data_IF_888312325254
#
_entry.id   IF_888312325254
#
_cell.length_a   1.000
_cell.length_b   1.000
_cell.length_c   1.000
_cell.angle_alpha   90.00
_cell.angle_beta   90.00
_cell.angle_gamma   90.00
#
_symmetry.space_group_name_H-M   'P 1'
#
loop_
_entity.id
_entity.type
_entity.pdbx_description
1 polymer ?
#
# COMPACT_ATOMS: atom_id res chain seq x y z
N UNK A 1 -41.57 20.20 0.87
CA UNK A 1 -40.26 20.38 0.36
C UNK A 1 -39.22 19.47 1.26
N UNK A 2 -39.28 18.22 0.61
CA UNK A 2 -38.63 17.27 1.51
C UNK A 2 -37.05 17.25 0.80
N UNK A 3 -36.28 17.57 2.01
CA UNK A 3 -34.97 17.69 1.70
C UNK A 3 -34.15 16.27 1.44
N UNK A 4 -34.23 15.49 1.19
CA UNK A 4 -33.05 14.40 1.38
C UNK A 4 -31.62 14.91 1.26
N UNK A 5 -30.59 14.26 2.16
CA UNK A 5 -29.28 14.95 1.86
C UNK A 5 -28.59 14.41 1.63
N UNK A 6 -28.03 15.00 0.07
CA UNK A 6 -26.90 14.61 -0.98
C UNK A 6 -26.17 13.62 0.27
N UNK A 7 -25.86 12.38 0.26
CA UNK A 7 -25.23 12.03 0.42
C UNK A 7 -23.58 11.92 -0.62
N UNK A 8 -22.55 12.37 0.27
CA UNK A 8 -21.39 12.55 -0.35
C UNK A 8 -20.69 11.53 -0.90
N UNK A 9 -20.19 11.77 -1.89
CA UNK A 9 -20.05 10.31 -3.25
C UNK A 9 -18.70 9.90 -1.47
N UNK A 10 -17.93 10.85 -1.32
CA UNK A 10 -16.87 10.19 -0.17
C UNK A 10 -17.50 9.29 0.53
N UNK A 11 -18.62 9.36 1.21
CA UNK A 11 -19.04 8.59 2.58
C UNK A 11 -19.52 7.05 1.92
N UNK A 12 -19.79 7.30 0.44
CA UNK A 12 -20.12 5.88 -0.40
C UNK A 12 -18.76 5.47 -0.52
N UNK A 13 -18.06 5.65 -0.92
CA UNK A 13 -16.31 5.34 -0.91
C UNK A 13 -15.59 4.51 0.09
N UNK A 14 -15.64 6.09 1.19
CA UNK A 14 -15.00 5.48 2.63
C UNK A 14 -15.42 4.25 3.19
N UNK A 15 -16.92 3.84 3.18
CA UNK A 15 -17.78 2.78 3.15
C UNK A 15 -17.19 1.55 2.47
N UNK A 16 -16.88 1.50 1.66
CA UNK A 16 -16.35 0.34 0.67
C UNK A 16 -15.39 0.46 0.68
N UNK A 17 -14.21 1.28 1.11
CA UNK A 17 -12.78 0.84 1.30
C UNK A 17 -12.38 0.01 2.69
N UNK A 18 -12.05 -1.31 3.09
CA UNK A 18 -12.06 -2.17 3.68
C UNK A 18 -10.69 -1.62 4.68
N UNK A 19 -9.88 -0.88 3.75
CA UNK A 19 -8.18 -0.41 4.02
C UNK A 19 -9.11 0.56 5.52
N UNK A 20 -9.79 1.46 4.87
CA UNK A 20 -9.70 2.70 5.74
C UNK A 20 -11.00 2.40 7.41
N UNK A 21 -11.53 0.97 7.22
CA UNK A 21 -12.52 0.67 8.75
C UNK A 21 -11.17 0.74 10.03
N UNK A 22 -11.88 1.28 10.75
CA UNK A 22 -11.48 1.33 12.11
C UNK A 22 -10.83 -0.07 12.79
N UNK A 23 -9.55 -0.21 13.21
CA UNK A 23 -9.17 -0.98 14.01
C UNK A 23 -10.05 -1.34 15.00
N UNK A 24 -10.52 -2.84 15.27
CA UNK A 24 -11.08 -2.77 16.67
C UNK A 24 -9.82 -2.41 17.77
N UNK A 25 -10.44 -1.96 18.49
CA UNK A 25 -9.13 -1.34 19.97
C UNK A 25 -9.32 -2.87 20.31
N UNK A 26 -7.75 -3.13 20.56
CA UNK A 26 -7.08 -4.38 20.70
C UNK A 26 -6.54 -3.60 22.10
N UNK A 27 -7.56 -3.57 23.27
CA UNK A 27 -7.08 -3.57 24.51
C UNK A 27 -5.77 -3.73 25.39
N UNK A 28 -4.94 -2.80 25.86
CA UNK A 28 -3.47 -2.85 26.73
C UNK A 28 -3.46 -3.93 27.21
N UNK A 29 -2.39 -4.55 27.66
CA UNK A 29 -2.39 -6.10 27.37
C UNK A 29 -1.22 -5.40 28.44
N UNK A 30 -1.72 -4.81 29.71
CA UNK A 30 -0.65 -4.64 31.06
C UNK A 30 0.22 -6.06 31.56
N UNK A 31 0.94 -5.19 32.19
CA UNK A 31 1.96 -6.54 33.02
C UNK A 31 1.58 -7.33 34.00
N UNK A 32 0.62 -8.66 33.55
CA UNK A 32 0.19 -9.62 34.50
C UNK A 32 -0.29 -10.43 33.79
N UNK A 33 0.82 -11.88 33.34
CA UNK A 33 0.18 -12.79 32.37
C UNK A 33 1.01 -14.02 32.59
N UNK A 34 1.83 -14.30 34.01
CA UNK A 34 2.03 -15.47 34.43
C UNK A 34 1.17 -16.83 34.01
N UNK A 35 1.47 -17.67 33.67
CA UNK A 35 1.29 -19.04 33.61
C UNK A 35 2.34 -19.70 33.29
N UNK A 36 2.74 -20.52 34.45
CA UNK A 36 4.14 -21.60 34.35
C UNK A 36 4.42 -22.88 34.22
N UNK A 37 4.85 -23.69 33.34
CA UNK A 37 5.36 -24.19 33.39
C UNK A 37 5.18 -25.87 32.89
N UNK A 38 5.48 -26.75 32.19
CA UNK A 38 4.98 -28.70 32.64
C UNK A 38 5.44 -29.51 31.10
N UNK A 39 7.08 -29.18 31.46
CA UNK A 39 8.20 -30.25 31.04
C UNK A 39 8.64 -31.05 29.80
N UNK A 40 9.58 -31.52 29.84
CA UNK A 40 10.25 -31.17 28.40
C UNK A 40 10.71 -33.03 27.71
N UNK A 41 10.43 -33.37 26.44
CA UNK A 41 10.67 -34.55 26.01
C UNK A 41 11.97 -34.91 25.29
N UNK A 42 12.57 -35.18 25.20
CA UNK A 42 14.15 -35.86 25.17
C UNK A 42 14.00 -36.54 23.74
N UNK A 43 15.20 -36.92 23.07
CA UNK A 43 14.87 -36.86 21.53
C UNK A 43 15.87 -38.74 21.44
N UNK A 44 15.67 -39.13 20.14
CA UNK A 44 16.55 -39.69 19.21
C UNK A 44 16.23 -41.34 18.08
N UNK A 45 17.07 -42.15 17.72
CA UNK A 45 17.42 -41.17 16.41
C UNK A 45 17.28 -41.97 14.61
N UNK A 46 17.83 -41.52 13.80
CA UNK A 46 17.75 -42.09 12.46
C UNK A 46 16.54 -41.63 11.11
N UNK A 47 17.17 -41.10 9.61
CA UNK A 47 18.50 -41.17 9.36
C UNK A 47 18.94 -39.90 8.61
N UNK A 48 19.96 -39.64 8.18
CA UNK A 48 21.12 -38.30 7.95
C UNK A 48 20.46 -38.74 6.46
N UNK A 49 20.61 -37.52 5.55
CA UNK A 49 20.69 -36.59 4.05
C UNK A 49 19.73 -35.43 3.46
N UNK A 50 20.41 -34.36 3.75
CA UNK A 50 21.69 -33.69 3.10
C UNK A 50 21.42 -31.94 3.46
N UNK A 51 22.26 -31.28 3.99
CA UNK A 51 22.31 -30.07 4.44
C UNK A 51 23.10 -29.31 3.10
N UNK A 52 22.57 -28.18 2.13
CA UNK A 52 23.53 -27.53 1.56
C UNK A 52 21.81 -26.41 1.19
N UNK A 53 21.17 -25.35 1.91
CA UNK A 53 21.88 -24.01 1.77
C UNK A 53 21.36 -23.25 -0.02
N UNK A 54 20.23 -22.96 0.15
CA UNK A 54 19.49 -21.82 -0.33
C UNK A 54 19.21 -20.76 0.91
N UNK A 55 19.88 -19.36 0.64
CA UNK A 55 19.66 -18.32 1.44
C UNK A 55 18.23 -17.83 1.57
N UNK A 56 18.10 -18.05 2.85
CA UNK A 56 17.38 -17.05 3.25
C UNK A 56 16.83 -15.54 2.73
N UNK A 57 16.42 -15.13 1.61
CA UNK A 57 15.19 -14.12 1.74
C UNK A 57 15.00 -13.75 2.78
N UNK A 58 15.14 -12.61 3.17
CA UNK A 58 14.30 -12.46 4.26
C UNK A 58 12.97 -11.68 3.84
N UNK A 59 11.87 -12.23 4.31
CA UNK A 59 10.50 -12.23 4.92
C UNK A 59 10.02 -11.08 5.37
N UNK A 60 10.53 -9.68 5.19
CA UNK A 60 9.78 -8.66 6.50
C UNK A 60 9.11 -8.81 5.82
N UNK A 61 7.64 -9.19 5.60
CA UNK A 61 6.64 -8.84 5.51
C UNK A 61 6.15 -8.76 6.72
N UNK A 62 6.08 -8.21 7.88
CA UNK A 62 5.10 -8.12 8.82
C UNK A 62 4.00 -8.21 8.69
N UNK A 63 3.01 -8.61 9.05
CA UNK A 63 1.36 -8.26 8.95
C UNK A 63 1.14 -7.44 9.30
N UNK A 64 0.87 -6.38 8.26
CA UNK A 64 -0.18 -5.30 8.83
C UNK A 64 -1.33 -6.20 9.17
N UNK A 65 -2.35 -5.73 10.53
CA UNK A 65 -3.54 -6.21 11.03
C UNK A 65 -4.71 -6.17 9.92
N UNK A 66 -4.62 -7.05 8.95
CA UNK A 66 -5.42 -6.83 8.14
C UNK A 66 -6.74 -7.36 9.31
N UNK A 67 -8.10 -6.34 8.43
CA UNK A 67 -9.10 -6.73 8.75
C UNK A 67 -9.48 -7.85 8.43
N UNK A 68 -10.50 -8.39 9.26
CA UNK A 68 -10.34 -10.07 8.58
C UNK A 68 -11.50 -10.17 7.50
N UNK A 69 -11.84 -9.00 6.55
CA UNK A 69 -12.04 -8.96 4.93
C UNK A 69 -10.78 -9.00 4.52
N UNK A 70 -9.66 -8.13 4.80
CA UNK A 70 -8.35 -8.28 4.23
C UNK A 70 -7.79 -9.65 4.02
N UNK A 71 -8.07 -10.39 5.56
CA UNK A 71 -7.60 -11.65 5.44
C UNK A 71 -7.90 -12.56 4.63
N UNK A 72 -9.25 -12.40 4.71
CA UNK A 72 -10.57 -13.52 3.68
C UNK A 72 -9.59 -13.40 2.26
N UNK A 73 -9.63 -12.23 2.03
CA UNK A 73 -9.57 -11.98 0.68
C UNK A 73 -7.44 -12.19 0.18
N UNK A 74 -6.90 -12.04 1.11
CA UNK A 74 -5.80 -12.76 0.77
C UNK A 74 -5.84 -14.35 0.95
N UNK A 75 -6.15 -14.99 1.98
CA UNK A 75 -7.03 -16.56 1.76
C UNK A 75 -6.94 -17.08 0.31
N UNK A 76 -8.09 -16.22 -0.04
CA UNK A 76 -8.53 -16.75 -1.45
C UNK A 76 -7.63 -16.53 -2.62
N UNK A 77 -6.44 -15.53 -2.69
CA UNK A 77 -6.42 -14.94 -3.52
C UNK A 77 -4.45 -16.38 -3.64
N UNK A 78 -4.46 -16.35 -2.22
CA UNK A 78 -3.20 -17.55 -1.55
C UNK A 78 -3.74 -18.52 -2.08
N UNK A 79 -4.58 -19.46 -2.28
CA UNK A 79 -5.41 -20.43 -2.96
C UNK A 79 -5.41 -20.74 -4.43
N UNK A 80 -5.14 -19.83 -5.29
CA UNK A 80 -4.36 -19.73 -6.15
C UNK A 80 -2.71 -19.51 -6.45
N UNK A 81 -2.41 -19.06 -5.55
CA UNK A 81 -1.03 -19.06 -5.59
C UNK A 81 -0.42 -20.56 -4.82
N UNK A 82 -1.25 -21.58 -4.71
CA UNK A 82 -0.76 -23.12 -4.32
C UNK A 82 -0.43 -23.56 -5.23
N UNK A 83 0.77 -24.40 -5.41
CA UNK A 83 1.61 -24.92 -6.27
C UNK A 83 1.19 -26.27 -6.71
N UNK A 84 -0.08 -26.62 -6.57
CA UNK A 84 -0.85 -27.89 -6.92
C UNK A 84 -1.14 -27.94 -8.47
N UNK A 85 -0.17 -28.59 -9.32
CA UNK A 85 0.05 -28.78 -10.50
C UNK A 85 1.35 -29.27 -10.81
N UNK A 86 1.40 -29.78 -12.20
CA UNK A 86 2.50 -30.34 -12.82
C UNK A 86 3.30 -29.12 -13.56
N UNK A 87 4.18 -28.47 -13.26
CA UNK A 87 5.53 -27.57 -13.66
C UNK A 87 4.63 -27.73 -15.33
N UNK A 88 4.31 -26.34 -15.59
CA UNK A 88 4.42 -25.81 -17.52
C UNK A 88 5.92 -25.10 -17.91
N UNK A 89 6.17 -25.45 -18.55
CA UNK A 89 7.16 -24.33 -19.18
C UNK A 89 6.18 -22.60 -19.58
N UNK A 90 6.87 -22.01 -18.65
CA UNK A 90 6.19 -20.86 -18.54
C UNK A 90 6.28 -19.77 -20.01
N UNK A 91 4.89 -20.45 -20.62
CA UNK A 91 5.17 -19.02 -21.85
C UNK A 91 5.32 -17.66 -21.79
N UNK A 92 6.30 -17.28 -22.29
CA UNK A 92 6.57 -15.80 -22.94
C UNK A 92 5.62 -14.79 -22.17
N UNK A 93 6.04 -14.10 -20.71
CA UNK A 93 5.07 -13.57 -19.91
C UNK A 93 4.93 -12.22 -20.76
N UNK A 94 4.30 -12.21 -22.15
CA UNK A 94 4.12 -11.57 -22.92
C UNK A 94 2.38 -10.83 -23.80
N UNK A 95 2.12 -10.19 -23.62
CA UNK A 95 0.80 -10.03 -23.97
C UNK A 95 0.27 -10.09 -25.51
N UNK A 96 -0.02 -11.76 -25.88
CA UNK A 96 -0.16 -11.71 -27.27
C UNK A 96 -1.45 -10.87 -27.59
N UNK A 97 -1.68 -10.45 -29.23
CA UNK A 97 -2.67 -10.26 -29.54
C UNK A 97 -4.02 -11.04 -29.59
N UNK A 98 -3.78 -12.09 -29.61
CA UNK A 98 -5.19 -13.03 -29.47
C UNK A 98 -5.95 -12.68 -28.01
N UNK A 99 -4.58 -12.87 -27.00
CA UNK A 99 -4.95 -12.95 -25.55
C UNK A 99 -5.61 -11.27 -25.87
N UNK A 100 -5.44 -9.89 -25.93
CA UNK A 100 -5.71 -8.79 -26.14
C UNK A 100 -7.30 -8.66 -26.52
N UNK A 101 -7.17 -9.16 -27.99
CA UNK A 101 -8.75 -9.61 -28.11
C UNK A 101 -9.80 -10.14 -27.38
N UNK A 102 -9.30 -10.83 -26.50
CA UNK A 102 -10.06 -12.06 -25.40
C UNK A 102 -10.64 -10.61 -24.26
N UNK A 103 -9.40 -9.96 -24.50
CA UNK A 103 -9.29 -9.13 -23.08
C UNK A 103 -10.57 -8.26 -23.51
N UNK A 104 -10.37 -7.33 -24.83
CA UNK A 104 -11.30 -6.83 -25.88
C UNK A 104 -13.14 -6.69 -25.28
N UNK A 105 -12.89 -8.33 -25.12
CA UNK A 105 -14.46 -8.68 -25.02
C UNK A 105 -14.83 -8.58 -23.71
N UNK A 106 -14.26 -8.38 -22.70
CA UNK A 106 -14.34 -8.71 -21.04
C UNK A 106 -15.10 -7.68 -20.95
N UNK A 107 -16.15 -7.87 -19.60
CA UNK A 107 -16.63 -6.50 -19.12
C UNK A 107 -15.32 -5.45 -18.09
N UNK A 108 -15.41 -4.31 -18.37
CA UNK A 108 -14.26 -3.14 -17.66
C UNK A 108 -14.02 -4.16 -16.38
N UNK A 109 -14.90 -4.52 -15.53
CA UNK A 109 -14.17 -5.02 -14.11
C UNK A 109 -12.93 -6.28 -14.01
N UNK A 110 -13.71 -7.12 -15.67
CA UNK A 110 -12.24 -8.57 -15.25
C UNK A 110 -11.40 -7.90 -16.41
N UNK A 111 -11.68 -6.97 -17.27
CA UNK A 111 -10.09 -5.94 -17.91
C UNK A 111 -9.44 -5.95 -16.79
N UNK A 112 -9.37 -5.19 -15.77
CA UNK A 112 -8.86 -4.22 -14.66
C UNK A 112 -8.09 -5.30 -14.20
N UNK A 113 -9.16 -6.25 -13.38
CA UNK A 113 -8.45 -7.42 -13.02
C UNK A 113 -7.31 -7.77 -13.50
N UNK A 114 -7.68 -8.86 -14.43
CA UNK A 114 -7.00 -9.84 -15.24
C UNK A 114 -5.60 -8.86 -15.90
N UNK A 115 -5.75 -7.48 -15.81
CA UNK A 115 -4.92 -7.06 -16.25
C UNK A 115 -3.73 -6.37 -15.29
N UNK A 116 -4.10 -6.27 -14.17
CA UNK A 116 -3.93 -6.20 -13.08
C UNK A 116 -2.67 -7.37 -12.19
N UNK A 117 -3.61 -8.89 -12.48
CA UNK A 117 -3.02 -9.69 -12.26
C UNK A 117 -1.75 -9.59 -12.90
N UNK A 118 -1.43 -9.42 -14.36
CA UNK A 118 -0.73 -9.66 -15.44
C UNK A 118 0.26 -8.64 -15.08
N UNK A 119 -0.03 -7.82 -14.86
CA UNK A 119 1.06 -6.48 -14.45
C UNK A 119 2.09 -7.12 -13.15
N UNK A 120 1.50 -7.92 -12.30
CA UNK A 120 1.95 -7.95 -10.50
C UNK A 120 2.59 -9.52 -11.28
N UNK A 121 2.57 -9.83 -12.14
CA UNK A 121 2.92 -11.39 -12.91
C UNK A 121 4.26 -10.68 -14.35
N UNK A 122 4.49 -9.10 -14.28
CA UNK A 122 5.22 -8.77 -14.92
C UNK A 122 5.18 -9.24 -16.91
N UNK A 123 3.73 -9.15 -17.32
CA UNK A 123 3.76 -9.57 -18.24
C UNK A 123 3.96 -7.97 -19.40
N UNK A 124 5.14 -8.50 -20.14
CA UNK A 124 5.34 -7.22 -20.83
C UNK A 124 3.73 -6.67 -22.10
N UNK A 125 3.66 -5.36 -21.83
CA UNK A 125 2.49 -4.92 -22.42
C UNK A 125 1.77 -4.86 -20.87
N UNK A 126 1.35 -5.41 -19.82
CA UNK A 126 0.49 -5.14 -19.34
C UNK A 126 -0.20 -3.73 -18.98
N UNK A 127 0.95 -3.15 -18.40
CA UNK A 127 1.04 -2.06 -17.76
C UNK A 127 0.31 -1.09 -18.60
N UNK A 128 0.91 -1.10 -20.01
CA UNK A 128 0.19 -0.44 -21.14
C UNK A 128 -0.85 -0.59 -21.36
N UNK A 129 -1.78 -1.81 -21.62
CA UNK A 129 -2.91 -1.89 -21.64
C UNK A 129 -4.14 -1.10 -20.04
N UNK A 130 -3.49 -1.05 -19.38
CA UNK A 130 -3.73 -0.23 -18.04
C UNK A 130 -4.17 1.29 -19.05
N UNK A 131 -3.09 2.02 -18.66
CA UNK A 131 -3.01 3.05 -19.11
C UNK A 131 -3.90 3.44 -20.40
N UNK A 132 -3.88 2.29 -21.30
CA UNK A 132 -4.53 3.22 -22.37
C UNK A 132 -6.36 2.73 -22.30
N UNK A 133 -6.25 1.89 -21.30
CA UNK A 133 -7.80 2.02 -20.18
C UNK A 133 -8.79 2.59 -19.40
N UNK A 134 -7.86 2.91 -18.27
CA UNK A 134 -8.15 3.62 -17.12
C UNK A 134 -9.25 4.48 -17.18
N UNK A 135 -9.24 5.60 -18.34
CA UNK A 135 -10.04 6.46 -18.40
C UNK A 135 -11.90 5.61 -18.77
N UNK A 136 -11.73 4.95 -19.51
CA UNK A 136 -12.56 3.87 -19.65
C UNK A 136 -13.58 3.27 -18.45
N UNK A 137 -12.62 2.86 -17.71
CA UNK A 137 -12.86 1.64 -16.94
C UNK A 137 -13.58 2.87 -15.46
N UNK A 138 -12.56 3.67 -15.33
CA UNK A 138 -13.56 5.33 -14.59
C UNK A 138 -15.14 5.54 -14.89
N UNK A 139 -15.42 5.49 -16.04
CA UNK A 139 -16.61 5.77 -16.59
C UNK A 139 -17.62 4.50 -17.00
N UNK A 140 -16.96 3.36 -16.82
CA UNK A 140 -17.49 2.02 -16.63
C UNK A 140 -17.71 1.83 -14.86
N UNK A 141 -17.67 2.65 -14.20
CA UNK A 141 -17.88 2.46 -12.56
C UNK A 141 -17.17 1.63 -12.18
N UNK A 142 -15.68 1.01 -12.70
CA UNK A 142 -15.19 -0.30 -11.78
C UNK A 142 -15.91 -0.50 -10.16
N UNK A 143 -16.14 -1.56 -9.59
CA UNK A 143 -16.10 -1.93 -8.28
C UNK A 143 -14.79 -2.20 -7.34
N UNK A 144 -14.92 -1.83 -6.14
CA UNK A 144 -13.62 -2.45 -5.41
C UNK A 144 -14.16 -3.65 -4.72
N UNK A 145 -14.88 -4.66 -5.45
CA UNK A 145 -14.70 -5.79 -4.85
C UNK A 145 -13.61 -6.12 -4.01
N UNK A 146 -13.32 -7.43 -3.17
CA UNK A 146 -12.39 -7.71 -2.10
C UNK A 146 -11.33 -8.25 -3.21
N UNK A 147 -11.52 -8.54 -4.23
CA UNK A 147 -10.85 -9.58 -4.95
C UNK A 147 -10.10 -8.13 -5.70
N UNK A 148 -10.62 -7.11 -6.65
CA UNK A 148 -9.80 -6.39 -7.16
C UNK A 148 -8.74 -5.93 -5.85
N UNK A 149 -9.51 -5.22 -4.92
CA UNK A 149 -8.62 -5.01 -3.58
C UNK A 149 -7.60 -5.63 -2.95
N UNK A 150 -7.72 -6.77 -2.94
CA UNK A 150 -6.24 -7.72 -2.70
C UNK A 150 -5.28 -7.70 -3.98
N UNK A 151 -5.83 -7.32 -5.34
CA UNK A 151 -4.93 -7.28 -6.45
C UNK A 151 -4.33 -5.84 -6.32
N UNK A 152 -5.04 -4.92 -6.16
CA UNK A 152 -4.55 -3.33 -5.52
C UNK A 152 -3.59 -3.58 -4.81
N UNK A 153 -3.27 -4.11 -3.64
CA UNK A 153 -2.50 -4.12 -2.44
C UNK A 153 -1.68 -4.84 -3.20
N UNK A 154 -1.70 -6.09 -3.36
CA UNK A 154 -0.28 -6.73 -3.73
C UNK A 154 0.17 -6.12 -4.76
N UNK A 155 0.01 -5.54 -6.16
CA UNK A 155 0.71 -4.37 -6.91
C UNK A 155 1.25 -3.44 -6.31
N UNK A 156 0.60 -2.54 -5.14
CA UNK A 156 1.45 -1.21 -4.46
C UNK A 156 2.46 -1.98 -3.87
N UNK A 157 2.93 -3.34 -3.56
CA UNK A 157 3.39 -3.74 -2.73
C UNK A 157 4.50 -4.39 -3.53
N UNK A 158 4.65 -4.40 -4.83
CA UNK A 158 5.19 -4.77 -6.06
C UNK A 158 6.65 -4.11 -5.98
N UNK A 159 7.79 -4.58 -5.96
CA UNK A 159 9.51 -4.40 -6.35
C UNK A 159 9.21 -3.14 -7.38
N UNK A 160 8.29 -3.61 -8.44
CA UNK A 160 8.29 -2.84 -9.91
C UNK A 160 7.62 -1.72 -9.47
N UNK A 161 8.45 -0.55 -9.68
CA UNK A 161 7.68 1.05 -9.62
C UNK A 161 6.63 0.90 -11.18
N UNK A 162 6.65 0.85 -11.66
CA UNK A 162 5.48 0.19 -13.05
C UNK A 162 4.37 -0.32 -12.31
N UNK A 163 4.53 -1.40 -11.87
CA UNK A 163 3.08 -2.18 -11.20
C UNK A 163 2.38 -1.16 -10.11
N UNK A 164 3.23 -0.78 -9.17
CA UNK A 164 2.37 0.20 -8.70
C UNK A 164 2.04 1.34 -9.18
N UNK A 165 2.38 2.08 -9.95
CA UNK A 165 1.78 2.98 -10.69
C UNK A 165 0.53 2.72 -11.46
N UNK A 166 0.87 1.26 -11.75
CA UNK A 166 -0.49 0.82 -12.64
C UNK A 166 -1.78 0.15 -11.16
N UNK A 167 -1.15 0.27 -10.29
CA UNK A 167 -2.02 -0.18 -9.04
C UNK A 167 -2.98 1.35 -8.73
N UNK A 168 -2.15 2.18 -8.74
CA UNK A 168 -2.72 3.66 -8.75
C UNK A 168 -3.80 3.99 -9.62
N UNK A 169 -3.20 3.91 -10.45
CA UNK A 169 -3.99 4.37 -12.00
C UNK A 169 -5.58 3.60 -11.70
N UNK A 170 -5.89 1.87 -11.54
CA UNK A 170 -7.16 1.59 -11.52
C UNK A 170 -7.18 1.62 -9.88
N UNK A 171 -7.19 2.35 -8.78
CA UNK A 171 -7.63 2.44 -7.66
C UNK A 171 -8.15 3.92 -8.27
N UNK A 172 -7.34 5.17 -8.36
CA UNK A 172 -8.06 6.02 -8.80
C UNK A 172 -9.21 5.99 -10.02
N UNK A 173 -9.38 5.08 -11.05
CA UNK A 173 -10.16 4.86 -11.84
C UNK A 173 -11.52 4.22 -11.00
N UNK A 174 -11.38 3.36 -10.35
CA UNK A 174 -12.38 2.80 -9.02
C UNK A 174 -13.13 3.80 -8.21
N UNK A 175 -12.16 4.56 -8.26
CA UNK A 175 -12.92 5.93 -7.24
C UNK A 175 -13.63 6.47 -7.94
N UNK A 176 -13.92 6.34 -9.16
CA UNK A 176 -14.29 7.61 -9.80
C UNK A 176 -13.67 8.65 -10.41
N UNK A 177 -12.13 8.82 -9.77
CA UNK A 177 -11.30 10.04 -10.12
C UNK A 177 -10.57 10.25 -11.03
N UNK A 178 -11.42 11.87 -11.49
CA UNK A 178 -10.67 12.33 -12.56
C UNK A 178 -9.26 12.99 -11.85
N UNK A 179 -8.27 13.06 -12.69
CA UNK A 179 -6.16 13.40 -12.64
C UNK A 179 -6.50 14.76 -12.77
N UNK A 180 -7.61 15.65 -12.13
CA UNK A 180 -7.32 17.07 -12.20
C UNK A 180 -7.54 17.86 -11.17
N UNK A 181 -7.00 19.36 -11.04
CA UNK A 181 -6.69 20.47 -9.81
C UNK A 181 -7.48 20.51 -8.74
N UNK A 182 -9.15 20.51 -9.30
CA UNK A 182 -10.35 20.97 -8.95
C UNK A 182 -10.97 19.67 -7.56
N UNK A 183 -9.95 18.35 -7.81
CA UNK A 183 -10.06 16.98 -7.12
C UNK A 183 -8.97 17.38 -5.78
N UNK A 184 -7.68 18.00 -6.38
CA UNK A 184 -7.04 18.52 -5.10
C UNK A 184 -7.63 19.31 -3.86
N UNK A 185 -8.43 20.27 -4.23
CA UNK A 185 -9.25 21.35 -3.86
C UNK A 185 -10.51 20.59 -2.74
N UNK A 186 -10.83 20.07 -3.52
CA UNK A 186 -11.60 19.35 -2.20
C UNK A 186 -11.43 18.40 -1.46
N UNK A 187 -10.29 17.27 -1.81
CA UNK A 187 -9.79 16.64 -0.54
C UNK A 187 -8.48 17.26 0.00
N UNK A 188 -7.73 18.24 -0.27
CA UNK A 188 -7.40 19.42 0.64
C UNK A 188 -8.44 20.32 1.80
N UNK A 189 -9.45 20.18 1.27
CA UNK A 189 -10.67 20.80 2.28
C UNK A 189 -10.81 19.41 3.38
N UNK A 190 -11.33 18.22 3.10
CA UNK A 190 -11.23 16.87 3.66
C UNK A 190 -10.80 16.45 4.46
N UNK A 191 -8.79 16.67 4.22
CA UNK A 191 -7.73 16.37 4.99
C UNK A 191 -7.72 17.06 6.35
N UNK A 192 -8.85 17.99 6.53
CA UNK A 192 -8.95 19.30 7.34
C UNK A 192 -10.82 18.40 7.89
N UNK A 193 -11.18 17.55 7.88
CA UNK A 193 -12.25 17.20 8.44
C UNK A 193 -11.97 16.48 9.99
N UNK A 194 -13.14 16.72 11.02
CA UNK A 194 -13.36 16.34 12.35
C UNK A 194 -13.10 14.60 11.88
N UNK A 195 -13.84 14.29 11.03
CA UNK A 195 -14.12 12.84 10.83
C UNK A 195 -13.13 12.16 10.30
N UNK A 196 -12.49 11.03 11.22
CA UNK A 196 -10.87 10.76 11.04
C UNK A 196 -11.15 10.01 9.78
N UNK A 197 -11.98 8.89 9.21
CA UNK A 197 -12.03 8.44 8.51
C UNK A 197 -11.72 9.07 6.66
N UNK A 198 -12.77 9.98 6.38
CA UNK A 198 -13.03 11.11 5.85
C UNK A 198 -11.34 11.86 5.78
N UNK A 199 -10.65 12.15 7.09
CA UNK A 199 -9.49 12.96 6.80
C UNK A 199 -8.35 11.98 6.19
N UNK A 200 -8.41 10.47 6.28
CA UNK A 200 -7.44 9.47 6.58
C UNK A 200 -7.64 9.10 4.67
N UNK A 201 -8.76 8.86 4.17
CA UNK A 201 -9.11 9.14 3.14
C UNK A 201 -8.40 10.03 1.74
N UNK A 202 -8.85 11.35 2.42
CA UNK A 202 -8.45 12.17 1.81
C UNK A 202 -6.80 12.66 1.54
N UNK A 203 -5.92 12.30 2.99
CA UNK A 203 -4.85 12.17 2.59
C UNK A 203 -4.33 11.04 1.83
N UNK A 204 -4.91 9.91 1.42
CA UNK A 204 -4.58 8.78 0.83
C UNK A 204 -5.03 9.04 -0.64
N UNK A 205 -5.71 9.70 -0.69
CA UNK A 205 -6.32 10.38 -2.19
C UNK A 205 -5.44 11.36 -2.85
N UNK A 206 -5.05 12.56 -2.10
CA UNK A 206 -4.08 13.33 -2.12
C UNK A 206 -2.76 12.59 -2.16
N UNK A 207 -2.13 11.90 -2.04
CA UNK A 207 -1.02 11.34 -2.19
C UNK A 207 -1.21 10.28 -3.51
N UNK A 208 -2.68 9.72 -4.18
CA UNK A 208 -2.24 9.21 -5.50
C UNK A 208 -2.42 10.15 -6.68
N UNK A 209 -2.87 11.48 -6.36
CA UNK A 209 -2.83 12.41 -7.10
C UNK A 209 -1.89 13.13 -7.72
N UNK A 210 -1.15 13.30 -6.19
CA UNK A 210 0.28 13.98 -6.30
C UNK A 210 1.55 13.00 -7.29
N UNK A 211 1.27 11.65 -6.57
CA UNK A 211 1.84 10.58 -7.29
C UNK A 211 1.64 10.70 -9.20
N UNK A 212 0.59 11.04 -9.22
CA UNK A 212 0.08 11.21 -10.90
C UNK A 212 0.18 12.42 -11.42
N UNK A 213 0.88 13.45 -10.97
CA UNK A 213 1.24 14.60 -10.88
C UNK A 213 0.13 15.34 -11.03
N UNK A 214 -0.74 15.53 -10.52
CA UNK A 214 -2.10 16.87 -10.64
C UNK A 214 -1.70 17.13 -9.42
N UNK A 215 -1.09 18.63 -9.68
CA UNK A 215 -1.05 19.52 -8.54
C UNK A 215 0.30 19.13 -7.23
N UNK A 216 1.30 18.62 -7.69
CA UNK A 216 2.16 17.61 -7.20
C UNK A 216 2.88 18.47 -5.89
N UNK A 217 3.28 19.73 -6.35
CA UNK A 217 4.29 20.35 -5.60
C UNK A 217 3.02 20.90 -4.08
N UNK A 218 2.11 21.23 -4.55
CA UNK A 218 0.90 21.81 -3.36
C UNK A 218 0.63 20.41 -2.93
N UNK A 219 0.47 19.47 -3.32
CA UNK A 219 -0.19 18.07 -2.43
C UNK A 219 1.22 18.15 -1.36
N UNK A 220 2.27 17.97 -2.19
CA UNK A 220 3.28 17.63 -1.29
C UNK A 220 3.37 18.65 -0.03
N UNK A 221 3.09 19.81 0.07
CA UNK A 221 3.02 21.31 1.21
C UNK A 221 1.61 20.46 1.85
N UNK A 222 0.68 20.30 1.34
CA UNK A 222 -0.32 19.41 2.38
C UNK A 222 -0.37 18.55 3.07
N UNK A 223 0.51 18.04 2.82
CA UNK A 223 1.13 16.27 3.41
C UNK A 223 1.93 16.38 4.26
N UNK A 224 2.97 17.46 3.85
CA UNK A 224 3.89 18.03 4.97
C UNK A 224 3.43 19.00 6.46
N UNK A 225 2.11 19.24 5.88
CA UNK A 225 1.66 20.15 6.72
C UNK A 225 0.54 19.14 8.14
N UNK A 226 0.43 18.05 7.30
CA UNK A 226 -0.36 17.26 8.36
C UNK A 226 0.44 16.05 9.14
N UNK A 227 1.73 16.19 9.11
CA UNK A 227 3.07 16.01 9.25
C UNK A 227 3.01 16.28 11.00
N UNK A 228 2.23 17.70 10.98
CA UNK A 228 2.47 17.91 13.18
C UNK A 228 1.12 17.89 13.37
N UNK A 229 -0.19 16.65 12.86
CA UNK A 229 -1.35 16.71 13.58
C UNK A 229 -1.00 16.18 15.10
N UNK A 230 -1.85 16.62 15.51
CA UNK A 230 -2.41 16.14 16.67
C UNK A 230 -2.34 14.40 17.42
N UNK A 231 -3.17 14.35 16.06
CA UNK A 231 -3.72 12.41 16.15
C UNK A 231 -2.58 11.86 15.26
N UNK A 232 -1.81 10.66 15.51
CA UNK A 232 -0.68 9.85 15.00
C UNK A 232 -1.49 9.22 14.00
N UNK A 233 -3.00 8.83 13.96
CA UNK A 233 -3.36 8.09 12.64
C UNK A 233 -3.35 9.15 11.18
N UNK A 234 -3.32 10.55 11.86
CA UNK A 234 -3.43 11.42 10.75
C UNK A 234 -2.02 11.46 10.36
N UNK A 235 -1.07 11.65 10.72
CA UNK A 235 0.41 11.77 10.61
C UNK A 235 0.89 10.59 10.26
N UNK A 236 0.54 9.25 10.02
CA UNK A 236 0.74 8.00 9.67
C UNK A 236 -0.23 7.93 7.88
N UNK A 237 -1.04 8.08 8.27
CA UNK A 237 -1.45 8.42 6.39
C UNK A 237 -0.59 9.51 5.77
N UNK A 238 -0.71 10.77 6.41
CA UNK A 238 -0.08 11.72 5.42
C UNK A 238 1.71 11.05 5.16
N UNK A 239 2.16 10.48 6.09
CA UNK A 239 3.52 9.85 6.36
C UNK A 239 3.25 8.87 4.25
N UNK A 240 2.64 8.30 4.77
CA UNK A 240 2.01 6.92 3.65
C UNK A 240 1.76 7.81 2.35
N UNK A 241 1.29 8.76 2.26
CA UNK A 241 0.86 10.01 1.01
C UNK A 241 1.98 10.43 0.44
N UNK A 242 2.77 10.59 1.28
CA UNK A 242 4.15 11.21 1.03
C UNK A 242 5.03 10.09 0.63
N UNK A 243 5.32 8.54 0.83
CA UNK A 243 5.66 7.35 0.43
C UNK A 243 4.98 7.46 -0.93
N UNK A 244 3.89 7.57 -1.00
CA UNK A 244 3.14 7.18 -2.71
C UNK A 244 3.69 8.40 -3.62
N UNK A 245 3.23 9.73 -2.89
CA UNK A 245 3.92 10.68 -4.07
C UNK A 245 5.66 10.80 -4.68
N UNK A 246 6.37 9.99 -3.59
CA UNK A 246 7.71 9.53 -3.57
C UNK A 246 8.79 10.95 -4.73
N UNK A 247 8.55 11.70 -4.45
CA UNK A 247 9.92 12.88 -5.22
C UNK A 247 10.47 13.32 -4.34
N UNK A 248 11.51 13.61 -4.72
CA UNK A 248 12.91 14.30 -3.96
C UNK A 248 12.70 15.10 -2.70
N UNK A 249 11.53 16.07 -2.89
CA UNK A 249 10.70 16.68 -1.82
C UNK A 249 10.69 16.09 -0.73
N UNK A 250 9.95 14.88 -0.65
CA UNK A 250 9.39 13.90 0.26
C UNK A 250 10.30 13.12 0.86
N UNK A 251 11.51 13.42 0.59
CA UNK A 251 12.83 12.67 1.35
C UNK A 251 13.05 13.00 2.78
N UNK A 252 13.51 14.57 2.60
CA UNK A 252 13.91 14.92 3.86
C UNK A 252 12.60 15.55 4.79
N UNK A 253 11.37 15.52 4.47
CA UNK A 253 10.17 14.86 5.79
C UNK A 253 10.20 13.53 6.29
N UNK A 254 10.03 12.23 5.18
CA UNK A 254 9.97 11.79 5.98
C UNK A 254 11.53 11.20 6.51
N UNK A 255 12.59 11.48 6.54
CA UNK A 255 13.89 11.53 7.52
C UNK A 255 13.73 11.99 8.81
N UNK A 256 12.92 12.76 8.83
CA UNK A 256 12.57 13.56 10.14
C UNK A 256 11.94 13.36 10.57
N UNK A 257 10.43 12.66 10.22
CA UNK A 257 9.37 12.26 10.77
C UNK A 257 10.01 10.54 11.45
N UNK A 258 10.88 10.17 10.14
CA UNK A 258 11.43 8.99 11.27
C UNK A 258 12.35 9.15 12.24
N UNK A 259 13.05 10.08 12.30
CA UNK A 259 13.78 10.50 13.38
C UNK A 259 13.23 10.75 14.79
N UNK A 260 12.09 12.12 14.22
CA UNK A 260 11.54 12.90 15.64
C UNK A 260 10.26 12.39 16.05
N UNK A 261 9.42 11.68 15.57
CA UNK A 261 8.02 11.61 15.35
C UNK A 261 7.75 10.79 16.72
N UNK A 262 6.88 11.15 17.79
CA UNK A 262 6.66 10.58 19.23
C UNK A 262 6.04 9.01 18.76
N UNK A 263 5.19 8.60 17.79
CA UNK A 263 5.07 7.83 17.96
C UNK A 263 5.42 6.31 16.79
N UNK A 264 5.86 5.14 17.73
CA UNK A 264 6.86 4.48 16.79
C UNK A 264 5.97 3.92 15.54
N UNK A 265 4.87 3.99 15.64
CA UNK A 265 4.19 3.51 14.59
C UNK A 265 4.03 4.35 13.00
N UNK A 266 4.26 5.68 13.45
CA UNK A 266 4.61 6.44 12.57
C UNK A 266 6.00 6.55 12.23
N UNK A 267 7.36 6.53 12.82
CA UNK A 267 8.41 6.53 12.32
C UNK A 267 8.69 5.24 11.49
N UNK A 268 8.07 3.67 11.55
CA UNK A 268 8.02 2.42 11.11
C UNK A 268 7.29 3.06 9.67
N UNK A 269 6.21 3.55 9.92
CA UNK A 269 5.76 3.92 8.67
C UNK A 269 6.80 4.86 7.53
N UNK A 270 7.31 5.72 7.81
CA UNK A 270 8.06 6.45 7.11
C UNK A 270 9.85 5.94 7.20
N UNK A 271 10.22 4.89 8.00
CA UNK A 271 10.91 4.29 7.28
C UNK A 271 10.72 3.02 6.30
N UNK A 272 9.00 2.49 6.41
CA UNK A 272 8.60 1.80 5.43
C UNK A 272 8.54 2.48 4.06
N UNK A 273 8.62 4.04 3.84
CA UNK A 273 8.11 4.92 2.72
C UNK A 273 9.48 5.24 2.49
N UNK A 274 10.51 5.43 2.78
CA UNK A 274 12.01 5.36 2.51
C UNK A 274 12.42 4.28 2.14
N UNK A 275 11.77 2.99 2.01
CA UNK A 275 12.78 2.17 1.99
C UNK A 275 11.69 1.08 0.83
N UNK A 276 10.89 0.49 1.03
CA UNK A 276 9.88 -0.48 0.15
C UNK A 276 8.70 -0.49 -0.12
N UNK A 277 8.00 0.47 0.56
CA UNK A 277 6.67 0.70 0.66
C UNK A 277 6.31 1.98 -0.43
N UNK A 278 7.41 2.82 -0.44
CA UNK A 278 6.51 4.45 -1.32
C UNK A 278 7.25 4.52 -2.92
N UNK A 279 6.95 5.42 -3.57
CA UNK A 279 7.17 5.39 -4.63
C UNK A 279 8.78 5.50 -5.29
N UNK A 280 9.43 5.91 -4.36
CA UNK A 280 10.78 6.37 -4.25
C UNK A 280 11.67 5.81 -5.36
N UNK A 281 12.33 5.90 -6.48
CA UNK A 281 13.10 5.19 -7.00
C UNK A 281 14.64 4.80 -6.44
N UNK A 282 15.06 3.81 -7.12
CA UNK A 282 16.86 3.54 -6.28
C UNK A 282 17.27 4.49 -6.19
N UNK A 283 17.59 5.37 -7.20
CA UNK A 283 18.50 6.84 -7.08
C UNK A 283 18.10 8.06 -5.78
N UNK A 284 16.60 7.81 -5.91
CA UNK A 284 16.35 8.68 -4.68
C UNK A 284 16.17 8.18 -3.15
N UNK A 285 16.05 6.83 -3.04
CA UNK A 285 16.03 5.76 -1.96
C UNK A 285 17.42 5.71 -1.46
N UNK A 286 18.28 5.85 -2.51
CA UNK A 286 20.15 6.63 -2.13
C UNK A 286 20.19 7.31 -1.85
N UNK A 287 19.31 9.12 -1.80
CA UNK A 287 20.08 10.05 -1.44
C UNK A 287 19.82 10.18 0.36
N UNK A 288 19.01 9.25 0.50
CA UNK A 288 18.43 8.76 2.15
C UNK A 288 19.37 8.15 3.05
N UNK A 289 20.82 7.03 2.48
CA UNK A 289 21.58 6.57 2.83
C UNK A 289 22.04 7.47 4.01
N UNK A 290 22.84 8.52 3.44
CA UNK A 290 24.50 9.32 4.25
C UNK A 290 23.33 9.56 5.79
N UNK A 291 21.78 9.84 5.86
CA UNK A 291 21.25 10.75 6.77
C UNK A 291 20.98 9.40 7.77
N UNK A 292 20.50 8.17 7.45
CA UNK A 292 19.67 7.10 7.66
C UNK A 292 21.62 6.34 8.71
N UNK A 293 22.36 6.64 8.04
CA UNK A 293 24.53 6.58 8.80
C UNK A 293 24.50 7.24 9.95
N UNK A 294 24.44 8.67 9.69
CA UNK A 294 24.15 9.54 11.17
C UNK A 294 23.19 9.22 11.73
N UNK A 295 22.23 8.56 12.04
CA UNK A 295 21.24 8.60 12.56
C UNK A 295 20.77 6.98 13.45
N UNK A 296 22.09 6.22 12.66
CA UNK A 296 22.59 5.11 13.46
C UNK A 296 23.11 5.01 14.65
N UNK A 297 24.54 5.86 14.43
CA UNK A 297 25.34 6.71 15.04
C UNK A 297 24.26 7.57 16.06
N UNK A 298 23.03 8.34 16.08
CA UNK A 298 22.75 8.55 17.09
C UNK A 298 22.10 8.33 18.53
N UNK A 299 22.96 8.69 19.38
CA UNK A 299 21.99 7.62 20.42
C UNK A 299 21.12 8.90 21.02
N UNK A 300 20.28 9.58 20.74
CA UNK A 300 18.98 10.27 21.27
C UNK A 300 18.02 9.08 20.87
N UNK A 301 17.88 8.37 20.03
CA UNK A 301 16.98 7.23 19.22
C UNK A 301 16.74 6.86 20.32
N UNK A 302 15.45 5.97 20.21
CA UNK A 302 15.39 4.95 20.88
C UNK A 302 15.97 3.42 20.65
N UNK A 303 15.86 2.52 21.27
CA UNK A 303 16.05 0.88 20.95
C UNK A 303 15.49 0.75 19.51
N UNK A 304 14.10 1.09 19.40
CA UNK A 304 13.41 0.51 18.34
C UNK A 304 13.68 1.01 16.86
N UNK A 305 14.16 2.35 17.13
CA UNK A 305 14.08 3.15 16.05
C UNK A 305 15.91 2.61 15.61
N UNK A 306 16.88 2.84 16.72
CA UNK A 306 18.08 1.98 15.99
C UNK A 306 17.86 0.88 15.52
N UNK A 307 16.77 -0.39 15.66
CA UNK A 307 17.18 -1.69 15.01
C UNK A 307 16.51 -1.39 13.52
N UNK A 308 16.06 -0.36 13.18
CA UNK A 308 15.69 0.12 11.83
C UNK A 308 16.68 0.90 10.94
N UNK A 309 17.60 1.55 11.59
CA UNK A 309 18.65 2.01 10.99
C UNK A 309 20.37 1.44 10.61
#
# INVERSE_FOLDING_TARGET
MDSTPEHSPLQSAVAQDPRLKPTPDYGSLGPSSDVHSGKPLHPQPGRLRSIAAITAGILCALPFIASSTARAAWEQFSEYLTLQGKPQPASPAIMSQHEIERLDRQPAQKQAELLLERAINHYEGANDQIAARVEHWRRAHLKLTPHLTALITAALNSNDLRVRAAAIEIDLAAMNLAKVPSNVDVFAKEAESQDQSVRNWALWTLGLLGNRGVDSERVTQILIAHLRDSNPESRHWAVEALGLVGTDETIAPLLQVFHDDPSPMVRERAACSLAQSGMLNEQQRRSAIPQLLNFADDPSLDAQTHEWV
#
